data_IF_484464251630
#
_entry.id   IF_484464251630
#
_cell.length_a   1.000
_cell.length_b   1.000
_cell.length_c   1.000
_cell.angle_alpha   90.00
_cell.angle_beta   90.00
_cell.angle_gamma   90.00
#
_symmetry.space_group_name_H-M   'P 1'
#
loop_
_entity.id
_entity.type
_entity.pdbx_description
1 polymer ?
#
# COMPACT_ATOMS: atom_id res chain seq x y z
N UNK A 1 -21.97 10.22 14.14
CA UNK A 1 -21.32 9.66 13.06
C UNK A 1 -21.53 9.93 11.62
N UNK A 2 -21.39 10.63 10.89
CA UNK A 2 -21.75 10.66 9.44
C UNK A 2 -21.49 9.40 8.48
N UNK A 3 -22.77 9.44 7.76
CA UNK A 3 -22.99 8.14 7.04
C UNK A 3 -21.41 7.83 6.00
N UNK A 4 -20.76 9.14 5.55
CA UNK A 4 -19.67 9.56 4.81
C UNK A 4 -18.73 9.08 5.62
N UNK A 5 -18.53 9.02 6.65
CA UNK A 5 -17.22 8.61 7.93
C UNK A 5 -17.52 7.26 7.78
N UNK A 6 -18.54 6.36 8.67
CA UNK A 6 -18.84 5.27 8.70
C UNK A 6 -18.38 4.46 7.50
N UNK A 7 -18.91 5.26 6.17
CA UNK A 7 -18.28 4.52 4.53
C UNK A 7 -16.80 4.41 4.36
N UNK A 8 -16.52 5.50 4.88
CA UNK A 8 -14.60 5.44 5.03
C UNK A 8 -13.92 4.18 5.37
N UNK A 9 -14.25 4.32 7.38
CA UNK A 9 -14.23 3.42 8.03
C UNK A 9 -13.66 2.10 7.45
N UNK A 10 -15.34 1.98 6.56
CA UNK A 10 -15.60 0.99 6.42
C UNK A 10 -14.72 0.00 5.48
N UNK A 11 -14.11 1.44 3.99
CA UNK A 11 -13.77 0.82 3.22
C UNK A 11 -12.01 0.57 3.85
N UNK A 12 -11.51 1.27 4.88
CA UNK A 12 -10.25 1.10 5.45
C UNK A 12 -10.45 -0.46 6.09
N UNK A 13 -11.18 -0.83 6.41
CA UNK A 13 -11.12 -2.37 7.21
C UNK A 13 -11.75 -3.18 6.07
N UNK A 14 -12.28 -3.07 4.99
CA UNK A 14 -11.94 -3.92 3.36
C UNK A 14 -10.47 -4.35 3.36
N UNK A 15 -9.81 -2.84 3.56
CA UNK A 15 -8.29 -2.99 2.93
C UNK A 15 -7.37 -4.03 3.90
N UNK A 16 -8.14 -3.81 5.17
CA UNK A 16 -6.91 -5.15 5.97
C UNK A 16 -7.34 -6.33 5.96
N UNK A 17 -8.95 -6.68 5.02
CA UNK A 17 -8.90 -8.22 4.89
C UNK A 17 -8.42 -8.55 3.72
N UNK A 18 -8.28 -7.47 2.78
CA UNK A 18 -7.86 -7.77 1.40
C UNK A 18 -6.55 -7.86 1.35
N UNK A 19 -5.86 -7.15 1.96
CA UNK A 19 -4.35 -7.76 2.21
C UNK A 19 -4.15 -9.33 2.74
N UNK A 20 -5.00 -10.08 3.94
CA UNK A 20 -4.75 -11.27 3.80
C UNK A 20 -5.69 -12.40 2.57
N UNK A 21 -6.59 -11.79 2.08
CA UNK A 21 -6.88 -12.16 0.90
C UNK A 21 -5.81 -12.50 -0.16
N UNK A 22 -4.94 -11.38 -0.48
CA UNK A 22 -3.83 -11.55 -1.00
C UNK A 22 -2.79 -12.54 -0.42
N UNK A 23 -2.50 -12.59 0.68
CA UNK A 23 -1.66 -13.33 0.78
C UNK A 23 -1.61 -15.01 0.82
N UNK A 24 -3.57 -15.08 1.31
CA UNK A 24 -3.97 -16.43 1.30
C UNK A 24 -3.86 -17.07 0.04
N UNK A 25 -4.12 -16.33 -0.99
CA UNK A 25 -3.73 -16.56 -2.65
C UNK A 25 -2.70 -17.32 -3.20
N UNK A 26 -1.12 -16.94 -1.97
CA UNK A 26 0.11 -17.39 -2.56
C UNK A 26 0.25 -18.70 -2.11
N UNK A 27 -0.67 -18.97 -0.74
CA UNK A 27 -0.59 -20.11 -0.24
C UNK A 27 -1.79 -21.55 -1.29
N UNK A 28 -2.89 -20.75 -1.31
CA UNK A 28 -3.78 -21.57 -1.88
C UNK A 28 -3.55 -21.82 -3.67
N UNK A 29 -3.08 -20.97 -4.10
CA UNK A 29 -2.79 -20.77 -6.24
C UNK A 29 -1.23 -20.64 -6.46
N UNK A 30 -0.86 -20.18 -5.36
CA UNK A 30 0.76 -19.79 -5.81
C UNK A 30 0.99 -18.74 -7.10
N UNK A 31 1.87 -19.49 -8.11
CA UNK A 31 1.80 -18.27 -9.69
C UNK A 31 0.72 -18.51 -9.82
N UNK A 32 -0.38 -19.38 -10.17
CA UNK A 32 -1.45 -19.18 -10.56
C UNK A 32 -2.66 -18.62 -10.31
N UNK A 33 -2.13 -17.67 -8.92
CA UNK A 33 -2.77 -16.67 -8.47
C UNK A 33 -2.71 -15.31 -8.83
N UNK A 34 -1.85 -14.90 -9.82
CA UNK A 34 -1.28 -13.29 -10.21
C UNK A 34 -2.31 -12.65 -10.10
N UNK A 35 -3.01 -13.72 -11.35
CA UNK A 35 -4.55 -12.65 -11.94
C UNK A 35 -5.38 -12.14 -10.52
N UNK A 36 -5.82 -12.71 -10.11
CA UNK A 36 -6.49 -12.64 -8.30
C UNK A 36 -6.19 -11.84 -7.41
N UNK A 37 -4.25 -11.98 -7.39
CA UNK A 37 -3.67 -10.83 -6.57
C UNK A 37 -3.58 -9.64 -7.05
N UNK A 38 -3.30 -9.39 -8.52
CA UNK A 38 -3.58 -7.96 -8.93
C UNK A 38 -4.75 -7.32 -9.13
N UNK A 39 -5.73 -8.58 -9.61
CA UNK A 39 -7.23 -7.51 -9.11
C UNK A 39 -7.46 -7.07 -7.49
N UNK A 40 -7.75 -7.94 -6.61
CA UNK A 40 -7.47 -7.28 -5.20
C UNK A 40 -6.27 -6.51 -4.59
N UNK A 41 -5.60 -6.27 -4.75
CA UNK A 41 -4.55 -4.93 -5.12
C UNK A 41 -4.69 -3.81 -5.64
N UNK A 42 -5.66 -3.65 -7.11
CA UNK A 42 -6.01 -2.74 -7.35
C UNK A 42 -7.43 -2.45 -7.27
N UNK A 43 -8.39 -3.21 -6.29
CA UNK A 43 -9.28 -3.22 -5.79
C UNK A 43 -8.84 -2.64 -4.32
N UNK A 44 -7.86 -2.93 -3.76
CA UNK A 44 -7.15 -2.15 -2.59
C UNK A 44 -6.77 -0.59 -2.72
N UNK A 45 -6.55 -0.12 -3.60
CA UNK A 45 -6.17 0.83 -4.30
C UNK A 45 -7.09 1.96 -4.15
N UNK A 46 -8.23 1.14 -4.71
CA UNK A 46 -9.58 1.95 -5.12
C UNK A 46 -10.23 2.34 -4.01
N UNK A 47 -10.24 1.33 -2.82
CA UNK A 47 -11.26 1.59 -1.19
C UNK A 47 -9.80 3.09 -1.11
N UNK A 48 -8.48 2.63 -1.43
CA UNK A 48 -8.28 4.09 -0.56
C UNK A 48 -7.98 4.84 -1.50
N UNK A 49 -8.67 4.91 -2.20
CA UNK A 49 -8.67 6.52 -2.33
C UNK A 49 -10.08 7.02 -2.39
N UNK A 50 -11.35 6.14 -2.62
CA UNK A 50 -12.62 6.20 -2.15
C UNK A 50 -12.69 6.75 -0.37
N UNK A 51 -12.20 5.85 -0.09
CA UNK A 51 -12.38 6.36 1.95
C UNK A 51 -11.55 7.39 1.90
N UNK A 52 -10.21 8.05 1.61
CA UNK A 52 -9.79 9.61 1.33
C UNK A 52 -10.87 10.75 1.06
N UNK A 53 -11.22 10.61 0.06
CA UNK A 53 -12.15 10.88 -0.35
C UNK A 53 -13.40 11.53 -0.03
N UNK A 54 -14.45 10.12 0.66
CA UNK A 54 -15.21 10.23 1.59
C UNK A 54 -14.91 10.87 2.96
N UNK A 55 -13.96 10.68 3.83
CA UNK A 55 -13.40 11.11 5.19
C UNK A 55 -13.33 12.67 4.48
N UNK A 56 -12.54 13.18 3.87
CA UNK A 56 -12.08 14.78 3.38
C UNK A 56 -14.06 15.18 3.07
N UNK A 57 -14.72 14.72 2.26
CA UNK A 57 -16.03 15.30 2.66
C UNK A 57 -16.88 14.98 3.39
N UNK A 58 -16.85 14.55 4.64
CA UNK A 58 -17.25 14.01 5.87
C UNK A 58 -17.20 15.04 6.41
N UNK A 59 -16.37 16.25 6.35
CA UNK A 59 -15.55 17.21 7.36
C UNK A 59 -15.57 16.85 8.54
N UNK A 60 -15.80 15.19 9.27
CA UNK A 60 -15.65 14.65 10.72
C UNK A 60 -14.25 14.51 10.59
N UNK A 61 -13.90 14.98 12.16
CA UNK A 61 -12.40 14.47 12.69
C UNK A 61 -12.31 12.97 12.67
N UNK A 62 -10.62 13.02 12.60
CA UNK A 62 -10.13 11.46 12.23
C UNK A 62 -10.61 11.03 13.39
N UNK A 63 -11.21 9.57 13.67
CA UNK A 63 -11.18 8.84 14.76
C UNK A 63 -10.37 7.56 14.85
N UNK A 64 -10.67 7.03 15.51
CA UNK A 64 -9.27 5.87 15.77
C UNK A 64 -8.88 4.92 14.75
N UNK A 65 -9.91 5.05 13.43
CA UNK A 65 -9.53 3.96 12.21
C UNK A 65 -9.24 5.02 11.97
N UNK A 66 -9.37 6.10 11.28
CA UNK A 66 -8.61 7.02 10.52
C UNK A 66 -7.13 7.36 11.14
N UNK A 67 -6.84 7.14 12.52
CA UNK A 67 -5.63 7.38 13.32
C UNK A 67 -4.94 5.95 12.30
N UNK A 68 -5.18 4.60 12.55
CA UNK A 68 -4.50 3.76 12.55
C UNK A 68 -4.52 3.04 10.70
N UNK A 69 -5.75 4.03 9.37
CA UNK A 69 -5.43 3.59 8.47
C UNK A 69 -3.82 3.63 7.70
N UNK A 70 -2.62 3.66 8.28
CA UNK A 70 -1.39 3.17 8.05
C UNK A 70 -1.31 1.54 8.05
N UNK A 71 -1.62 1.16 8.91
CA UNK A 71 -1.78 -0.02 9.26
C UNK A 71 -2.57 -0.87 8.41
N UNK A 72 -3.90 -0.90 7.73
CA UNK A 72 -4.54 -1.47 6.72
C UNK A 72 -3.83 -1.47 5.40
N UNK A 73 -2.91 -0.64 5.18
CA UNK A 73 -1.97 -0.05 3.71
C UNK A 73 -0.85 -1.22 4.37
N UNK A 74 -0.28 -1.24 5.15
CA UNK A 74 1.02 -1.92 5.72
C UNK A 74 0.70 -3.52 5.48
N UNK A 75 -0.40 -3.69 5.65
CA UNK A 75 -1.25 -4.92 5.79
C UNK A 75 -1.49 -5.46 4.35
N UNK A 76 -2.03 -4.72 3.45
CA UNK A 76 -1.68 -5.14 1.95
C UNK A 76 -0.67 -4.90 1.51
N UNK A 77 0.10 -4.55 2.04
CA UNK A 77 1.71 -4.51 1.49
C UNK A 77 2.26 -5.53 1.60
N UNK A 78 2.51 -6.12 3.19
CA UNK A 78 2.89 -7.24 3.80
C UNK A 78 1.73 -8.20 3.01
N UNK A 79 0.91 -8.73 2.81
CA UNK A 79 0.02 -9.82 2.27
C UNK A 79 0.52 -9.99 0.44
N UNK A 80 0.81 -8.59 0.05
CA UNK A 80 1.92 -8.78 -1.32
C UNK A 80 3.09 -9.18 -1.24
N UNK A 81 4.07 -8.82 -0.52
CA UNK A 81 4.90 -9.62 -0.16
C UNK A 81 4.96 -11.02 0.50
N UNK A 82 3.85 -11.23 1.16
CA UNK A 82 3.94 -12.56 1.27
C UNK A 82 3.42 -13.99 0.15
N UNK A 83 2.66 -12.86 -0.46
CA UNK A 83 1.68 -13.48 -1.83
C UNK A 83 3.08 -14.09 -2.80
N UNK A 84 3.98 -12.96 -2.90
CA UNK A 84 4.91 -13.43 -4.15
C UNK A 84 6.14 -14.15 -3.52
N UNK A 85 6.62 -14.48 -2.04
CA UNK A 85 7.16 -15.39 -1.40
C UNK A 85 6.89 -16.69 -1.50
N UNK A 86 5.39 -16.51 -0.79
CA UNK A 86 4.60 -18.05 -0.41
C UNK A 86 4.68 -18.77 -2.56
N UNK A 87 4.01 -17.60 -3.55
CA UNK A 87 4.11 -18.33 -4.63
C UNK A 87 5.43 -18.35 -5.52
N UNK A 88 6.34 -18.18 -4.68
CA UNK A 88 8.37 -18.37 -5.08
C UNK A 88 8.47 -17.52 -6.14
N UNK A 89 7.89 -16.24 -5.99
CA UNK A 89 8.43 -15.48 -7.46
C UNK A 89 9.40 -14.65 -6.95
N UNK A 90 9.88 -14.37 -5.71
CA UNK A 90 11.06 -13.86 -4.68
C UNK A 90 11.26 -14.94 -3.96
N UNK A 91 12.75 -14.92 -3.35
CA UNK A 91 13.21 -16.15 -2.34
C UNK A 91 12.98 -15.26 -0.81
N UNK A 92 12.43 -16.51 -0.14
CA UNK A 92 12.13 -16.23 1.65
C UNK A 92 13.43 -15.55 1.98
N UNK A 93 14.41 -15.82 1.84
CA UNK A 93 16.09 -15.20 2.62
C UNK A 93 15.54 -13.23 1.88
N UNK A 94 15.44 -12.89 0.98
CA UNK A 94 15.14 -11.64 0.60
C UNK A 94 13.83 -11.30 1.61
N UNK A 95 12.57 -12.12 1.54
CA UNK A 95 11.46 -11.27 2.28
C UNK A 95 11.69 -11.57 3.55
N UNK A 96 12.63 -12.25 4.14
CA UNK A 96 12.98 -12.18 5.49
C UNK A 96 13.96 -11.15 6.12
N UNK A 97 14.66 -10.75 5.10
CA UNK A 97 15.81 -9.92 5.07
C UNK A 97 15.58 -8.38 5.02
N UNK A 98 14.25 -8.36 4.20
CA UNK A 98 13.50 -6.65 3.97
C UNK A 98 12.59 -6.68 5.36
N UNK A 99 11.98 -7.97 5.88
CA UNK A 99 10.87 -7.83 6.90
C UNK A 99 12.17 -6.83 8.34
N UNK A 100 12.82 -7.76 8.48
CA UNK A 100 13.71 -7.36 9.78
C UNK A 100 14.59 -6.11 9.47
N UNK A 101 14.73 -6.19 8.09
CA UNK A 101 15.46 -4.36 7.81
C UNK A 101 14.06 -3.62 8.24
N UNK A 102 13.26 -3.37 7.57
CA UNK A 102 11.65 -2.70 7.70
C UNK A 102 11.56 -2.51 8.75
N UNK A 103 11.11 -3.62 9.95
CA UNK A 103 11.22 -3.70 11.58
C UNK A 103 11.99 -2.53 11.82
N UNK A 104 13.45 -2.37 12.28
CA UNK A 104 14.74 -1.93 12.39
C UNK A 104 14.50 -0.26 12.03
N UNK A 105 14.01 0.28 10.79
CA UNK A 105 14.36 1.28 10.03
C UNK A 105 12.75 1.86 10.53
N UNK A 106 11.77 1.02 10.37
CA UNK A 106 10.41 1.67 11.25
C UNK A 106 10.33 2.33 13.00
N UNK A 107 11.23 1.26 13.52
CA UNK A 107 11.26 1.52 15.08
C UNK A 107 12.08 2.77 15.42
N UNK A 108 13.55 2.65 14.66
CA UNK A 108 14.74 3.91 15.16
C UNK A 108 14.16 5.46 14.32
N UNK A 109 13.65 5.21 12.90
CA UNK A 109 13.13 6.31 12.25
C UNK A 109 11.90 6.96 12.67
N UNK A 110 10.79 6.08 12.89
CA UNK A 110 9.57 6.47 13.54
C UNK A 110 8.75 7.60 12.65
N UNK A 111 8.95 7.29 11.36
CA UNK A 111 8.69 8.46 10.14
C UNK A 111 7.96 8.17 9.15
N UNK A 112 6.57 8.47 9.21
CA UNK A 112 5.58 8.37 7.67
C UNK A 112 6.39 8.01 6.49
N UNK A 113 6.95 8.80 6.32
CA UNK A 113 7.72 8.99 4.55
C UNK A 113 8.45 7.49 5.26
N UNK A 114 9.02 6.73 6.01
CA UNK A 114 9.83 5.40 5.74
C UNK A 114 8.62 4.61 5.66
N UNK A 115 7.52 4.26 6.72
CA UNK A 115 6.58 3.19 6.21
C UNK A 115 6.24 3.42 4.56
N UNK A 116 5.71 4.62 3.80
CA UNK A 116 5.09 4.76 2.86
C UNK A 116 6.29 4.50 1.76
N UNK A 117 7.36 4.79 2.04
CA UNK A 117 8.98 3.81 1.29
C UNK A 117 8.86 2.34 1.13
N UNK A 118 8.60 1.86 2.38
CA UNK A 118 8.69 0.43 2.67
C UNK A 118 7.45 -0.31 1.90
N UNK A 119 6.49 0.59 1.85
CA UNK A 119 5.27 -0.47 1.29
C UNK A 119 5.31 -0.38 0.09
N UNK A 120 6.22 0.67 -0.58
CA UNK A 120 6.38 0.33 -2.24
C UNK A 120 7.02 -0.76 -2.74
N UNK A 121 7.72 -1.32 -1.82
CA UNK A 121 9.11 -1.86 -2.51
C UNK A 121 7.47 -3.03 -2.84
N UNK A 122 7.60 -3.79 -2.03
CA UNK A 122 6.17 -4.84 -2.31
C UNK A 122 5.44 -4.92 -3.44
N UNK A 123 5.20 -3.86 -3.96
CA UNK A 123 4.27 -2.93 -4.58
C UNK A 123 4.93 -2.96 -6.16
N UNK A 124 6.12 -2.71 -6.04
CA UNK A 124 7.25 -2.43 -7.24
C UNK A 124 7.53 -4.12 -8.08
N UNK A 125 7.38 -4.68 -7.05
CA UNK A 125 7.88 -6.25 -6.95
C UNK A 125 6.53 -6.83 -7.21
N UNK A 126 5.57 -6.49 -7.49
CA UNK A 126 4.00 -6.97 -8.05
C UNK A 126 4.29 -6.86 -9.50
N UNK A 127 4.14 -4.98 -9.69
CA UNK A 127 4.19 -4.61 -10.61
C UNK A 127 5.79 -5.19 -11.63
N UNK A 128 6.72 -5.34 -11.68
CA UNK A 128 7.65 -6.61 -12.07
C UNK A 128 7.78 -7.78 -12.11
N UNK A 129 6.61 -8.65 -11.07
CA UNK A 129 6.36 -10.06 -11.49
C UNK A 129 5.15 -9.68 -12.61
N UNK A 130 4.11 -9.47 -12.68
CA UNK A 130 2.89 -9.10 -13.12
C UNK A 130 3.05 -8.73 -14.79
N UNK A 131 4.25 -8.05 -15.20
CA UNK A 131 5.00 -7.75 -16.23
C UNK A 131 5.94 -8.90 -16.57
N UNK A 132 6.65 -9.38 -15.79
CA UNK A 132 7.42 -10.44 -16.43
C UNK A 132 6.59 -11.58 -16.78
N UNK A 133 5.42 -11.70 -15.88
CA UNK A 133 4.46 -13.44 -16.25
C UNK A 133 3.56 -13.41 -16.97
N UNK A 134 2.82 -11.78 -17.37
CA UNK A 134 1.55 -11.60 -17.57
C UNK A 134 1.56 -10.20 -18.32
N UNK A 135 2.22 -9.87 -19.75
CA UNK A 135 2.33 -8.17 -19.71
C UNK A 135 0.79 -7.52 -19.45
N UNK A 136 -0.63 -8.44 -19.78
CA UNK A 136 -1.78 -7.41 -20.02
C UNK A 136 -2.27 -7.12 -18.08
N UNK A 137 -1.30 -8.45 -17.29
CA UNK A 137 -1.67 -7.69 -16.07
C UNK A 137 -0.83 -6.43 -15.91
N UNK A 138 0.35 -6.63 -16.26
CA UNK A 138 1.34 -5.51 -15.76
C UNK A 138 0.63 -4.43 -16.07
N UNK A 139 0.45 -4.24 -17.46
CA UNK A 139 -0.19 -3.25 -18.00
C UNK A 139 -1.32 -2.56 -17.43
N UNK A 140 -2.28 -3.24 -16.53
CA UNK A 140 -3.22 -3.45 -16.30
C UNK A 140 -3.24 -2.21 -15.26
N UNK A 141 -2.39 -2.71 -14.25
CA UNK A 141 -2.10 -2.19 -12.62
C UNK A 141 -1.12 -0.63 -13.43
N UNK A 142 -0.21 -0.14 -14.54
CA UNK A 142 0.10 1.05 -14.84
C UNK A 142 -0.70 1.98 -15.11
N UNK A 143 -1.80 1.47 -16.27
CA UNK A 143 -3.05 2.15 -16.49
C UNK A 143 -3.71 2.63 -15.05
N UNK A 144 -3.91 1.62 -14.57
CA UNK A 144 -4.74 2.17 -13.21
C UNK A 144 -3.95 3.31 -12.41
N UNK A 145 -2.52 3.10 -11.81
CA UNK A 145 -1.47 4.22 -11.53
C UNK A 145 -1.72 5.50 -12.21
N UNK A 146 -1.75 5.55 -13.39
CA UNK A 146 -1.80 6.73 -14.78
C UNK A 146 -3.21 7.64 -13.96
N UNK A 147 -4.07 6.91 -13.72
CA UNK A 147 -5.47 6.98 -13.65
C UNK A 147 -5.66 7.45 -12.09
N UNK A 148 -4.94 6.72 -11.25
CA UNK A 148 -4.93 7.23 -9.78
C UNK A 148 -3.95 8.72 -10.31
N UNK A 149 -3.45 8.92 -10.87
CA UNK A 149 -2.42 10.30 -11.00
C UNK A 149 -3.52 11.18 -11.06
N UNK A 150 -3.89 11.12 -12.53
CA UNK A 150 -4.86 11.96 -12.94
C UNK A 150 -6.65 11.82 -12.20
N UNK A 151 -6.73 11.34 -11.67
CA UNK A 151 -7.73 11.89 -10.69
C UNK A 151 -7.85 12.23 -9.35
N UNK A 152 -6.18 12.41 -8.57
CA UNK A 152 -5.81 12.46 -7.24
C UNK A 152 -5.25 14.30 -7.80
N UNK A 153 -5.10 14.60 -8.64
CA UNK A 153 -4.58 15.47 -9.34
C UNK A 153 -5.72 16.95 -9.11
N UNK A 154 -4.94 18.32 -8.65
CA UNK A 154 -3.74 18.10 -8.47
C UNK A 154 -2.87 18.42 -7.29
N UNK A 155 -3.99 17.77 -6.34
CA UNK A 155 -3.65 17.23 -5.37
C UNK A 155 -1.86 16.44 -4.95
N UNK A 156 -1.62 15.51 -6.06
CA UNK A 156 -0.46 14.41 -6.32
C UNK A 156 0.55 15.32 -5.99
N UNK A 157 0.94 16.30 -6.75
CA UNK A 157 2.25 16.81 -7.17
C UNK A 157 2.25 18.22 -6.27
N UNK A 158 0.70 18.68 -5.39
CA UNK A 158 0.75 19.48 -4.51
C UNK A 158 1.26 19.66 -2.98
N UNK A 159 0.71 18.31 -2.87
CA UNK A 159 0.30 17.63 -1.49
C UNK A 159 1.44 16.64 -1.10
N UNK A 160 1.06 15.20 -1.47
CA UNK A 160 1.77 14.19 -1.76
C UNK A 160 3.28 13.89 -2.02
N UNK A 161 3.71 14.53 -2.92
CA UNK A 161 4.96 14.37 -3.25
C UNK A 161 5.83 15.24 -1.92
N UNK A 162 5.25 16.94 -1.90
CA UNK A 162 6.17 17.87 -0.97
C UNK A 162 6.29 17.03 0.51
N UNK A 163 4.55 16.05 0.88
CA UNK A 163 4.82 15.57 2.32
C UNK A 163 5.96 14.92 2.31
N UNK A 164 6.11 14.14 1.59
CA UNK A 164 6.74 12.77 1.03
C UNK A 164 8.46 13.25 1.28
N UNK A 165 8.84 13.82 0.35
CA UNK A 165 10.14 14.90 0.28
C UNK A 165 10.35 15.52 1.48
N UNK A 166 9.61 16.49 2.37
CA UNK A 166 9.97 16.64 3.41
C UNK A 166 9.96 16.00 4.89
N UNK A 167 9.18 15.02 4.71
CA UNK A 167 9.13 13.70 5.89
C UNK A 167 10.63 12.82 5.46
N UNK A 168 11.33 13.03 4.34
CA UNK A 168 12.74 12.47 4.13
C UNK A 168 13.74 13.76 4.67
N UNK A 169 13.59 14.66 4.38
CA UNK A 169 14.30 15.76 4.72
C UNK A 169 14.36 15.96 6.33
N UNK A 170 13.48 15.66 7.22
CA UNK A 170 12.84 15.72 8.74
C UNK A 170 14.21 14.48 8.93
N UNK A 171 14.00 13.71 8.67
CA UNK A 171 14.71 12.75 9.11
C UNK A 171 16.46 13.18 9.13
N UNK A 172 16.47 13.49 7.84
CA UNK A 172 18.19 14.22 7.91
C UNK A 172 18.58 14.98 8.60
N UNK A 173 17.46 16.03 9.03
CA UNK A 173 17.73 17.20 10.12
C UNK A 173 18.19 16.82 11.51
N UNK A 174 16.77 15.76 11.87
CA UNK A 174 16.92 15.39 13.43
C UNK A 174 18.16 14.40 13.37
N UNK A 175 18.98 14.45 12.82
CA UNK A 175 19.79 13.33 12.58
C UNK A 175 21.25 13.98 13.10
N UNK A 176 21.32 15.52 12.94
CA UNK A 176 22.65 16.25 13.35
C UNK A 176 22.26 16.78 14.63
N UNK A 177 22.04 16.21 15.62
CA UNK A 177 21.51 16.62 17.00
C UNK A 177 22.30 15.79 17.80
#
# INVERSE_FOLDING_TARGET
MTLLKTLANTLTITRFFIGFIIAYLGVLKKKAGLKYAVIWLIIAWITDVLDGFLARRSKASKDWIGEHDLYADMTVSAGVLFYLTSSGFISVTFSLSFLIISIILLSWLKAKAIADGIQAVPYGLMIYTSIKNDLILGISIVIYLILLIIITWPRFPKEKVPEFIEGIKGIFKNGKE
#
